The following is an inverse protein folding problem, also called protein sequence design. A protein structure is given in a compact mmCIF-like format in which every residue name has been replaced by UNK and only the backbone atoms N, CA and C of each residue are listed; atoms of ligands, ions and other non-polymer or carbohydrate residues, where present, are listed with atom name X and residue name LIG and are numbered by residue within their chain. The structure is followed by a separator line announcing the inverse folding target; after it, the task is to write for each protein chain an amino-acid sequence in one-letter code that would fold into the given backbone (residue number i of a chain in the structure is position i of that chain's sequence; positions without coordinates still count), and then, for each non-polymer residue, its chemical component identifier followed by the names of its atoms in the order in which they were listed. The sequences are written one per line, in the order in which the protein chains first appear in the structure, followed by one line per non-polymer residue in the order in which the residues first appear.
data_IF_965791440622
#
_entry.id   IF_965791440622
#
_cell.length_a   1.000
_cell.length_b   1.000
_cell.length_c   1.000
_cell.angle_alpha   90.00
_cell.angle_beta   90.00
_cell.angle_gamma   90.00
#
_symmetry.space_group_name_H-M   'P 1'
#
loop_
_entity.id
_entity.type
_entity.pdbx_description
1 polymer ?
#
# COMPACT_ATOMS: atom_id res chain seq x y z
N UNK A 1 -20.05 -7.86 18.91
CA UNK A 1 -21.22 -7.29 17.90
C UNK A 1 -19.75 -7.42 16.74
N UNK A 2 -20.40 -8.11 15.45
CA UNK A 2 -19.56 -7.97 14.18
C UNK A 2 -19.89 -6.88 13.20
N UNK A 3 -18.90 -6.29 12.87
CA UNK A 3 -18.75 -4.95 12.05
C UNK A 3 -18.10 -5.51 11.11
N UNK A 4 -19.00 -4.91 9.47
CA UNK A 4 -18.18 -5.09 8.56
C UNK A 4 -18.42 -3.83 7.97
N UNK A 5 -17.11 -3.04 6.75
CA UNK A 5 -17.84 -2.37 6.05
C UNK A 5 -17.15 -2.67 5.12
N UNK A 6 -17.81 -1.52 3.77
CA UNK A 6 -17.09 -1.31 2.29
C UNK A 6 -16.93 0.00 2.02
N UNK A 7 -15.71 0.29 1.71
CA UNK A 7 -15.88 1.92 1.45
C UNK A 7 -16.13 2.14 -0.29
N UNK A 8 -16.73 2.79 -0.63
CA UNK A 8 -17.55 2.86 -1.64
C UNK A 8 -17.42 4.37 -2.51
N UNK A 9 -17.01 4.49 -3.30
CA UNK A 9 -16.96 6.07 -4.17
C UNK A 9 -18.28 5.55 -5.10
N UNK A 10 -18.97 7.06 -4.56
CA UNK A 10 -20.46 7.33 -5.11
C UNK A 10 -21.12 6.46 -4.99
N UNK A 11 -21.58 5.75 -3.94
CA UNK A 11 -22.52 4.73 -3.58
C UNK A 11 -23.69 5.74 -3.17
N UNK A 12 -24.80 5.35 -3.95
CA UNK A 12 -25.96 5.70 -3.81
C UNK A 12 -26.82 5.42 -2.48
N UNK A 13 -27.74 6.40 -1.48
CA UNK A 13 -28.65 6.01 -0.30
C UNK A 13 -29.46 4.71 -0.70
N UNK A 14 -29.99 4.93 -1.65
CA UNK A 14 -30.85 4.11 -2.27
C UNK A 14 -30.74 2.61 -2.22
N UNK A 15 -29.46 1.95 -2.21
CA UNK A 15 -28.65 1.04 -2.04
C UNK A 15 -28.83 0.03 -0.67
N UNK A 16 -29.18 0.92 0.33
CA UNK A 16 -29.30 0.56 1.40
C UNK A 16 -30.75 0.57 1.77
N UNK A 17 -31.24 -0.45 2.88
CA UNK A 17 -32.57 0.14 3.87
C UNK A 17 -32.46 0.89 4.92
N UNK A 18 -31.10 1.43 5.33
CA UNK A 18 -31.23 2.23 6.15
C UNK A 18 -30.35 3.17 5.90
N UNK A 19 -30.51 4.64 6.27
CA UNK A 19 -29.49 5.75 5.78
C UNK A 19 -28.64 6.98 6.79
N UNK A 20 -27.82 6.53 7.18
CA UNK A 20 -27.71 7.78 8.33
C UNK A 20 -26.78 8.64 7.90
N UNK A 21 -27.48 10.02 8.21
CA UNK A 21 -27.42 11.61 8.02
C UNK A 21 -26.97 12.47 8.70
N UNK A 22 -26.07 13.63 8.73
CA UNK A 22 -26.03 14.43 9.64
C UNK A 22 -26.55 15.60 10.17
N UNK A 23 -27.00 16.06 10.72
CA UNK A 23 -27.95 17.45 11.06
C UNK A 23 -27.68 18.24 12.34
N UNK A 24 -27.85 19.15 12.22
CA UNK A 24 -27.88 20.07 13.46
C UNK A 24 -28.61 19.90 14.29
N UNK A 25 -28.70 20.77 15.78
CA UNK A 25 -29.62 19.89 17.36
C UNK A 25 -30.75 20.56 16.85
N UNK A 26 -31.81 21.45 15.58
CA UNK A 26 -32.46 22.01 15.59
C UNK A 26 -33.48 20.81 14.30
N UNK A 27 -32.60 20.43 13.55
CA UNK A 27 -33.06 19.60 12.16
C UNK A 27 -33.05 20.49 10.95
N UNK A 28 -31.95 21.72 10.94
CA UNK A 28 -32.90 22.22 9.84
C UNK A 28 -32.21 21.64 8.12
N UNK A 29 -32.70 21.56 7.63
CA UNK A 29 -32.26 21.39 6.25
C UNK A 29 -31.10 21.74 5.44
N UNK A 30 -30.12 21.22 5.10
CA UNK A 30 -29.01 20.98 4.63
C UNK A 30 -28.54 20.07 3.57
N UNK A 31 -27.43 20.40 2.56
CA UNK A 31 -27.17 19.77 0.99
C UNK A 31 -27.34 17.97 1.68
N UNK A 32 -26.61 17.82 3.14
CA UNK A 32 -26.75 16.23 2.69
C UNK A 32 -28.05 15.64 3.15
N UNK A 33 -28.53 15.81 4.26
CA UNK A 33 -29.66 15.29 4.70
C UNK A 33 -31.06 15.32 3.66
N UNK A 34 -31.10 16.66 2.90
CA UNK A 34 -31.98 17.25 1.80
C UNK A 34 -31.97 16.20 0.60
N UNK A 35 -30.62 15.84 0.21
CA UNK A 35 -30.26 14.81 -1.03
C UNK A 35 -30.71 13.49 -0.63
N UNK A 36 -30.41 13.04 0.73
CA UNK A 36 -31.00 11.66 1.04
C UNK A 36 -32.07 11.53 0.83
N UNK A 37 -33.17 12.72 2.43
CA UNK A 37 -34.44 12.97 2.18
C UNK A 37 -35.00 12.45 0.21
N UNK A 38 -34.74 13.49 -0.52
CA UNK A 38 -34.83 13.38 -2.00
C UNK A 38 -34.97 11.91 -2.68
N UNK A 39 -33.84 11.63 -2.73
CA UNK A 39 -33.76 9.93 -2.82
C UNK A 39 -34.41 8.98 -2.70
N UNK A 40 -34.93 9.52 -1.17
CA UNK A 40 -35.95 8.02 -0.46
C UNK A 40 -37.24 8.75 -0.54
N UNK A 41 -37.56 9.54 -1.30
CA UNK A 41 -38.88 10.06 -1.35
C UNK A 41 -39.88 10.76 -0.17
N UNK A 42 -39.24 11.69 0.41
CA UNK A 42 -38.93 12.15 1.58
C UNK A 42 -39.18 14.00 1.33
N UNK A 43 -39.74 14.34 1.99
CA UNK A 43 -40.17 15.89 1.57
C UNK A 43 -39.47 16.74 3.09
N UNK A 44 -38.71 17.23 3.17
CA UNK A 44 -38.03 18.10 3.93
C UNK A 44 -38.91 18.57 5.18
N UNK A 45 -40.13 18.60 4.88
CA UNK A 45 -40.68 19.39 6.22
C UNK A 45 -40.62 18.01 7.53
N UNK A 46 -40.37 16.50 7.09
CA UNK A 46 -39.77 15.76 7.98
C UNK A 46 -38.86 16.33 9.34
N UNK A 47 -38.15 16.89 8.68
CA UNK A 47 -37.18 17.40 9.74
C UNK A 47 -37.58 18.50 10.91
N UNK A 48 -38.98 18.91 11.04
CA UNK A 48 -39.94 19.69 11.52
C UNK A 48 -39.88 18.68 13.08
N UNK A 49 -40.28 17.22 12.47
CA UNK A 49 -41.27 16.32 13.57
C UNK A 49 -39.98 15.55 14.08
N UNK A 50 -38.50 15.77 14.36
CA UNK A 50 -37.89 14.99 14.80
C UNK A 50 -37.40 15.38 16.18
N UNK A 51 -36.91 14.62 17.26
CA UNK A 51 -36.75 14.92 18.61
C UNK A 51 -35.13 14.78 18.59
N UNK A 52 -34.59 15.62 18.12
CA UNK A 52 -33.37 15.17 18.42
C UNK A 52 -32.72 16.16 19.71
N UNK A 53 -33.28 16.08 20.65
CA UNK A 53 -32.35 16.32 22.02
C UNK A 53 -31.44 15.91 22.64
N UNK A 54 -31.93 14.30 22.13
CA UNK A 54 -30.73 13.52 22.26
C UNK A 54 -29.40 12.58 22.03
N UNK A 55 -29.29 14.09 20.89
CA UNK A 55 -28.11 14.14 20.19
C UNK A 55 -28.39 13.02 18.90
N UNK A 56 -29.53 12.51 18.63
CA UNK A 56 -30.11 11.37 17.55
C UNK A 56 -31.47 11.35 17.28
N UNK A 57 -32.32 10.89 16.17
CA UNK A 57 -33.10 10.38 15.85
C UNK A 57 -33.37 9.25 15.12
N UNK A 58 -34.47 8.65 15.23
CA UNK A 58 -34.54 7.30 14.49
C UNK A 58 -36.07 7.39 13.43
N UNK A 59 -35.98 8.16 12.28
CA UNK A 59 -37.30 7.94 11.36
C UNK A 59 -37.57 6.67 10.63
N UNK A 60 -38.84 6.44 9.91
CA UNK A 60 -39.42 5.28 9.74
C UNK A 60 -40.33 5.93 9.03
N UNK A 61 -40.25 6.09 7.24
CA UNK A 61 -41.42 5.68 6.32
C UNK A 61 -41.10 4.90 5.36
N UNK A 62 -42.41 4.57 4.73
CA UNK A 62 -42.47 3.44 3.99
C UNK A 62 -41.42 2.06 3.96
N UNK A 63 -41.05 1.39 4.99
CA UNK A 63 -40.27 0.75 5.14
C UNK A 63 -38.92 0.77 5.30
N UNK A 64 -38.45 2.30 4.43
CA UNK A 64 -36.61 2.98 4.82
C UNK A 64 -36.44 3.60 5.90
N UNK A 65 -35.71 3.00 6.16
CA UNK A 65 -34.87 4.13 7.81
C UNK A 65 -34.03 5.02 7.54
N UNK A 66 -34.47 6.34 8.59
CA UNK A 66 -32.97 7.20 8.38
C UNK A 66 -33.14 7.49 9.74
N UNK A 67 -31.70 7.49 10.38
CA UNK A 67 -31.25 7.48 11.53
C UNK A 67 -30.56 9.30 11.43
N UNK A 68 -31.26 10.28 11.69
CA UNK A 68 -30.62 11.34 12.05
C UNK A 68 -29.76 11.61 12.88
N UNK A 69 -28.20 12.11 13.01
CA UNK A 69 -26.99 12.39 13.87
C UNK A 69 -26.81 14.03 13.88
N UNK A 70 -26.97 14.46 15.19
CA UNK A 70 -26.80 15.62 15.53
C UNK A 70 -24.81 15.93 15.61
N UNK A 71 -24.40 16.49 14.58
CA UNK A 71 -22.99 16.84 14.31
C UNK A 71 -22.96 18.44 15.08
N UNK A 72 -23.70 19.21 15.05
CA UNK A 72 -23.70 20.75 15.46
C UNK A 72 -24.47 21.00 16.12
N UNK A 73 -24.17 21.68 17.09
CA UNK A 73 -24.86 21.98 18.32
C UNK A 73 -24.32 23.36 18.94
N UNK A 74 -24.92 23.94 19.47
CA UNK A 74 -24.92 25.15 19.98
C UNK A 74 -23.60 25.59 20.94
N UNK A 75 -23.49 24.25 22.10
CA UNK A 75 -22.37 23.41 22.99
C UNK A 75 -22.28 22.41 22.24
N UNK A 76 -20.54 22.20 22.10
CA UNK A 76 -19.82 20.64 21.90
C UNK A 76 -19.04 21.13 20.34
N UNK A 77 -17.99 20.67 20.43
CA UNK A 77 -17.08 20.32 19.27
C UNK A 77 -17.84 19.14 18.38
N UNK A 78 -17.69 19.51 16.95
CA UNK A 78 -18.26 18.51 16.11
C UNK A 78 -17.48 16.93 16.40
N UNK A 79 -16.49 16.98 16.52
CA UNK A 79 -15.74 15.86 16.81
C UNK A 79 -16.51 14.88 18.11
N UNK A 80 -16.37 15.44 19.13
CA UNK A 80 -16.88 14.82 20.06
C UNK A 80 -18.39 14.52 19.92
N UNK A 81 -19.16 15.57 19.52
CA UNK A 81 -20.69 15.49 18.90
C UNK A 81 -20.82 14.12 18.30
N UNK A 82 -20.41 13.81 17.10
CA UNK A 82 -20.27 12.97 15.88
C UNK A 82 -19.69 11.60 16.86
N UNK A 83 -18.76 11.50 17.41
CA UNK A 83 -18.29 10.06 17.89
C UNK A 83 -19.25 10.08 19.11
N UNK A 84 -19.96 10.79 20.02
CA UNK A 84 -21.26 9.72 21.28
C UNK A 84 -22.34 10.03 20.57
N UNK A 85 -22.38 10.99 19.55
CA UNK A 85 -23.89 10.55 19.04
C UNK A 85 -24.47 9.39 18.17
N UNK A 86 -23.43 9.11 17.37
CA UNK A 86 -23.15 8.62 16.41
C UNK A 86 -23.31 7.14 17.16
N UNK A 87 -22.50 6.78 18.17
CA UNK A 87 -21.98 5.50 19.03
C UNK A 87 -23.39 5.24 19.53
N UNK A 88 -24.05 6.38 20.21
CA UNK A 88 -25.82 6.30 21.20
C UNK A 88 -26.62 5.97 20.10
N UNK A 89 -25.98 6.76 18.86
CA UNK A 89 -27.17 6.60 17.97
C UNK A 89 -27.56 4.57 17.58
N UNK A 90 -25.96 4.22 17.17
CA UNK A 90 -26.61 2.62 16.70
C UNK A 90 -26.67 2.04 18.01
N UNK A 91 -25.44 1.95 19.07
CA UNK A 91 -26.13 1.13 20.22
C UNK A 91 -27.41 0.97 20.76
N UNK A 92 -28.23 2.06 20.82
CA UNK A 92 -29.65 2.17 21.20
C UNK A 92 -31.05 1.84 20.44
N UNK A 93 -30.28 1.61 19.14
CA UNK A 93 -31.07 1.14 17.92
C UNK A 93 -30.57 -0.16 16.77
N UNK A 94 -29.58 -1.01 17.45
CA UNK A 94 -29.00 -2.13 17.32
C UNK A 94 -30.16 -3.36 16.90
N UNK A 95 -31.75 -3.21 17.69
CA UNK A 95 -32.61 -4.04 17.53
C UNK A 95 -33.35 -3.69 16.02
N UNK A 96 -33.40 -2.66 15.99
CA UNK A 96 -34.00 -1.90 14.55
C UNK A 96 -33.26 -1.93 13.11
N UNK A 97 -32.02 -2.19 13.57
CA UNK A 97 -31.26 -2.49 11.95
C UNK A 97 -31.40 -3.78 11.77
N UNK A 98 -31.17 -4.86 12.89
CA UNK A 98 -31.60 -6.33 11.83
C UNK A 98 -30.20 -6.77 11.70
N UNK A 99 -30.67 -7.18 10.19
CA UNK A 99 -29.28 -7.61 9.16
C UNK A 99 -29.20 -6.15 7.89
N UNK A 100 -29.61 -5.02 8.17
CA UNK A 100 -29.83 -4.25 7.14
C UNK A 100 -28.70 -4.09 6.11
N UNK A 101 -28.41 -3.68 5.41
CA UNK A 101 -27.08 -2.99 4.50
C UNK A 101 -27.83 -1.41 4.80
N UNK A 102 -26.30 -0.50 5.88
CA UNK A 102 -26.13 0.32 6.04
C UNK A 102 -25.65 1.37 5.36
N UNK A 103 -26.05 2.51 4.56
CA UNK A 103 -25.48 3.37 3.92
C UNK A 103 -25.11 4.10 4.63
N UNK A 104 -23.65 4.69 5.02
CA UNK A 104 -22.94 5.84 5.87
C UNK A 104 -22.04 6.81 5.00
N UNK A 105 -22.45 8.06 4.97
CA UNK A 105 -21.71 8.97 4.35
C UNK A 105 -20.71 9.70 5.21
N UNK A 106 -19.24 10.33 5.40
CA UNK A 106 -18.46 10.74 5.78
C UNK A 106 -19.34 12.00 6.76
N UNK A 107 -19.66 11.79 7.81
CA UNK A 107 -20.48 12.64 8.96
C UNK A 107 -19.73 14.30 9.07
N UNK A 108 -20.01 15.17 9.39
CA UNK A 108 -19.74 16.17 9.54
C UNK A 108 -18.76 17.23 8.87
N UNK A 109 -18.55 16.65 7.72
CA UNK A 109 -17.40 16.80 6.44
C UNK A 109 -17.95 18.86 6.21
N UNK A 110 -18.97 18.80 5.99
CA UNK A 110 -19.87 20.13 5.61
C UNK A 110 -19.90 21.35 6.36
N UNK A 111 -21.03 21.70 7.47
CA UNK A 111 -20.38 22.81 7.97
C UNK A 111 -20.03 22.17 9.17
N UNK A 112 -20.09 21.34 9.81
CA UNK A 112 -19.09 20.46 11.15
C UNK A 112 -17.54 20.75 11.08
N UNK A 113 -17.09 21.16 10.07
CA UNK A 113 -15.79 21.16 9.15
C UNK A 113 -14.49 20.12 9.60
N UNK A 114 -15.05 19.22 9.64
CA UNK A 114 -14.42 17.97 9.63
C UNK A 114 -13.37 17.63 8.41
N UNK A 115 -12.63 17.42 8.09
CA UNK A 115 -11.74 16.42 7.24
C UNK A 115 -12.21 15.35 6.04
N UNK A 116 -12.18 14.65 5.50
CA UNK A 116 -12.73 13.35 5.22
C UNK A 116 -12.10 12.19 6.09
N UNK A 117 -10.88 12.09 6.16
CA UNK A 117 -9.64 11.45 6.99
C UNK A 117 -10.40 11.81 8.62
N UNK A 118 -10.58 13.07 9.07
CA UNK A 118 -10.96 12.94 10.31
C UNK A 118 -12.45 12.57 10.31
N UNK A 119 -13.27 12.29 9.58
CA UNK A 119 -14.75 11.85 10.07
C UNK A 119 -14.16 10.43 9.77
N UNK A 120 -13.51 9.72 9.14
CA UNK A 120 -13.36 8.36 8.67
C UNK A 120 -12.41 7.85 9.78
N UNK A 121 -11.33 8.72 10.54
CA UNK A 121 -11.16 8.03 11.54
C UNK A 121 -11.93 7.95 13.44
N UNK A 122 -12.81 8.94 13.07
CA UNK A 122 -13.97 8.82 14.42
C UNK A 122 -14.89 7.61 13.79
N UNK A 123 -15.73 7.31 12.84
CA UNK A 123 -16.37 6.29 12.32
C UNK A 123 -15.46 4.66 12.61
N UNK A 124 -14.17 4.82 12.59
CA UNK A 124 -13.64 3.74 12.95
C UNK A 124 -13.37 3.51 14.12
N UNK A 125 -13.65 4.45 14.98
CA UNK A 125 -13.27 4.33 16.47
C UNK A 125 -14.59 4.10 17.34
N UNK A 126 -15.63 4.59 16.24
CA UNK A 126 -16.61 4.42 16.79
C UNK A 126 -17.41 2.77 16.66
N UNK A 127 -17.10 2.70 14.97
CA UNK A 127 -17.04 0.93 15.05
C UNK A 127 -16.53 -0.01 15.73
N UNK A 128 -15.19 0.13 16.10
CA UNK A 128 -14.45 -0.31 17.05
C UNK A 128 -15.01 -0.68 18.69
N UNK A 129 -15.54 1.12 19.22
CA UNK A 129 -16.36 0.65 20.78
C UNK A 129 -17.97 -0.20 20.32
N UNK A 130 -17.91 0.15 18.86
CA UNK A 130 -19.77 -1.06 19.09
C UNK A 130 -19.10 -2.09 19.22
N UNK A 131 -17.85 -2.70 18.56
CA UNK A 131 -17.95 -4.12 18.80
C UNK A 131 -18.03 -4.73 20.62
N UNK A 132 -17.43 -3.82 21.04
CA UNK A 132 -17.30 -4.20 22.52
C UNK A 132 -18.88 -4.63 22.96
N UNK A 133 -19.96 -4.63 22.69
CA UNK A 133 -20.91 -4.46 23.38
C UNK A 133 -21.84 -5.63 22.96
N UNK A 134 -21.18 -6.55 23.08
CA UNK A 134 -21.17 -8.18 23.83
C UNK A 134 -22.38 -8.90 22.54
N UNK A 135 -23.06 -7.59 21.57
CA UNK A 135 -24.44 -8.21 20.64
C UNK A 135 -24.11 -9.61 19.89
N UNK A 136 -24.50 -10.78 19.63
CA UNK A 136 -24.79 -11.40 18.24
C UNK A 136 -24.86 -11.11 16.64
N UNK A 137 -25.42 -9.98 16.71
CA UNK A 137 -25.58 -9.06 15.48
C UNK A 137 -24.46 -8.96 14.63
N UNK A 138 -24.88 -8.91 13.26
CA UNK A 138 -23.96 -8.65 12.21
C UNK A 138 -24.24 -6.82 11.45
N UNK A 139 -23.49 -5.81 11.74
CA UNK A 139 -23.79 -4.72 11.01
C UNK A 139 -23.05 -4.63 9.68
N UNK A 140 -23.54 -4.14 8.71
CA UNK A 140 -22.72 -3.98 7.31
C UNK A 140 -22.99 -2.81 6.87
N UNK A 141 -21.96 -2.23 7.01
CA UNK A 141 -21.92 -0.80 6.19
C UNK A 141 -21.16 -0.27 4.88
N UNK A 142 -22.26 0.51 4.31
CA UNK A 142 -22.27 0.86 3.37
C UNK A 142 -21.24 2.22 3.51
N UNK A 143 -19.81 2.80 3.82
CA UNK A 143 -19.12 3.86 3.83
C UNK A 143 -19.27 4.85 2.42
N UNK A 144 -20.10 5.42 2.29
CA UNK A 144 -20.40 6.68 1.28
C UNK A 144 -19.09 7.54 0.94
N UNK A 145 -18.16 8.10 -0.39
CA UNK A 145 -17.56 8.74 -0.36
C UNK A 145 -17.98 9.56 -1.58
N UNK A 146 -18.20 10.63 -1.29
CA UNK A 146 -18.69 11.75 -2.09
C UNK A 146 -17.94 11.52 -3.71
N UNK A 147 -18.73 11.84 -5.17
CA UNK A 147 -18.17 11.98 -6.08
C UNK A 147 -17.71 13.58 -6.63
N UNK A 148 -16.59 14.05 -5.79
CA UNK A 148 -16.24 15.09 -6.05
C UNK A 148 -14.69 14.93 -6.02
N UNK A 149 -13.67 16.21 -6.57
CA UNK A 149 -12.42 16.01 -5.98
C UNK A 149 -11.68 15.67 -5.10
N UNK A 150 -12.60 16.13 -3.78
CA UNK A 150 -11.69 16.03 -2.35
C UNK A 150 -12.30 14.40 -2.26
N UNK A 151 -13.28 13.82 -2.46
CA UNK A 151 -13.83 12.56 -2.20
C UNK A 151 -13.38 11.98 -2.83
N UNK A 152 -12.48 11.71 -4.33
CA UNK A 152 -11.78 10.91 -4.94
C UNK A 152 -10.16 10.87 -4.44
N UNK A 153 -9.39 12.51 -3.61
CA UNK A 153 -8.55 12.06 -3.39
C UNK A 153 -8.19 11.16 -2.82
N UNK A 154 -9.46 11.76 -1.37
CA UNK A 154 -9.65 10.52 -0.29
C UNK A 154 -9.81 9.18 -0.19
N UNK A 155 -10.46 8.80 -1.06
CA UNK A 155 -10.98 7.32 -1.77
C UNK A 155 -9.53 6.74 -2.38
N UNK A 156 -8.83 7.95 -3.32
CA UNK A 156 -7.92 7.07 -3.82
C UNK A 156 -6.32 7.11 -2.65
N UNK A 157 -6.42 7.92 -1.65
CA UNK A 157 -5.36 7.97 -0.65
C UNK A 157 -6.05 6.69 0.29
N UNK A 158 -7.47 6.55 0.87
CA UNK A 158 -7.67 5.14 1.47
C UNK A 158 -7.66 3.75 0.41
N UNK A 159 -7.71 4.12 -0.85
CA UNK A 159 -7.54 2.62 -1.57
C UNK A 159 -6.35 2.41 -1.87
N UNK A 160 -5.59 3.70 -1.53
CA UNK A 160 -4.08 3.03 -1.95
C UNK A 160 -3.46 2.53 -0.71
N UNK A 161 -3.33 2.71 0.75
CA UNK A 161 -3.18 1.93 1.39
C UNK A 161 -3.71 1.11 2.33
N UNK A 162 -5.13 0.85 2.13
CA UNK A 162 -5.83 -0.10 2.65
C UNK A 162 -6.10 -1.44 1.63
N UNK A 163 -6.56 -0.95 0.15
CA UNK A 163 -7.05 -1.96 -0.67
C UNK A 163 -5.19 -2.63 -0.84
N UNK A 164 -4.16 -2.17 -1.02
CA UNK A 164 -3.07 -2.50 -0.80
C UNK A 164 -2.74 -3.87 -0.01
N UNK A 165 -2.63 -3.12 1.26
CA UNK A 165 -2.69 -4.22 2.62
C UNK A 165 -3.61 -5.29 2.42
N UNK A 166 -4.87 -5.36 2.37
CA UNK A 166 -6.01 -6.15 1.88
C UNK A 166 -5.24 -7.18 0.87
N UNK A 167 -4.95 -6.93 -0.14
CA UNK A 167 -4.22 -7.76 -1.67
C UNK A 167 -3.07 -8.78 -0.85
N UNK A 168 -2.34 -7.38 0.09
CA UNK A 168 -0.69 -9.09 0.73
C UNK A 168 -1.70 -9.96 1.77
N UNK A 169 -2.53 -9.54 2.34
CA UNK A 169 -3.19 -10.62 2.99
C UNK A 169 -4.04 -11.68 2.58
N UNK A 170 -5.36 -11.78 1.49
CA UNK A 170 -5.42 -11.99 0.72
C UNK A 170 -3.99 -13.24 0.07
N UNK A 171 -3.18 -12.63 -0.65
CA UNK A 171 -2.41 -13.21 -1.05
C UNK A 171 -1.23 -14.36 -0.25
N UNK A 172 -1.37 -13.62 1.29
CA UNK A 172 -0.67 -14.74 2.21
C UNK A 172 -1.66 -15.89 2.43
N UNK A 173 -2.44 -15.59 2.85
CA UNK A 173 -4.14 -16.78 2.82
C UNK A 173 -3.77 -17.46 1.62
N UNK A 174 -4.10 -16.94 0.15
CA UNK A 174 -4.03 -17.89 -1.09
C UNK A 174 -2.66 -18.94 -1.47
N UNK A 175 -1.87 -18.04 -0.96
CA UNK A 175 -0.48 -18.94 -1.29
C UNK A 175 -0.09 -20.10 0.07
N UNK A 176 -1.10 -19.97 1.33
CA UNK A 176 -1.06 -20.63 2.63
C UNK A 176 0.78 -19.89 3.14
N UNK A 177 1.14 -18.78 3.13
CA UNK A 177 2.25 -18.54 3.52
C UNK A 177 2.18 -18.07 5.09
N UNK A 178 3.15 -18.27 5.66
CA UNK A 178 2.85 -18.29 7.48
C UNK A 178 3.76 -16.81 8.04
N UNK A 179 3.14 -16.09 8.83
CA UNK A 179 4.13 -14.74 9.04
C UNK A 179 4.63 -15.11 10.46
N UNK A 180 6.13 -14.73 10.93
CA UNK A 180 6.56 -15.05 11.84
C UNK A 180 6.78 -13.57 12.68
N UNK A 181 7.09 -13.22 13.39
CA UNK A 181 7.48 -12.09 14.38
C UNK A 181 8.55 -12.47 14.89
N UNK A 182 9.78 -11.70 14.57
CA UNK A 182 11.40 -11.99 15.32
C UNK A 182 12.02 -10.67 15.83
N UNK A 183 12.39 -10.85 16.87
CA UNK A 183 13.64 -10.31 17.49
C UNK A 183 14.86 -10.32 17.09
N UNK A 184 15.40 -9.42 17.29
CA UNK A 184 17.12 -9.14 16.81
C UNK A 184 18.23 -8.80 18.05
N UNK A 185 17.48 -9.14 19.72
CA UNK A 185 18.32 -8.55 20.97
C UNK A 185 18.28 -9.74 21.56
N UNK A 186 19.87 -10.18 21.90
CA UNK A 186 20.21 -11.44 23.30
C UNK A 186 21.24 -10.37 23.63
N UNK A 187 21.83 -11.16 24.88
CA UNK A 187 22.47 -10.82 25.92
C UNK A 187 23.19 -9.55 25.95
N UNK A 188 22.12 -8.21 25.69
CA UNK A 188 22.48 -6.49 25.22
C UNK A 188 22.80 -6.29 23.78
N UNK A 189 23.24 -6.88 23.07
CA UNK A 189 23.19 -6.85 21.60
C UNK A 189 22.46 -6.58 20.65
N UNK A 190 22.61 -6.02 20.00
CA UNK A 190 21.84 -5.78 18.97
C UNK A 190 21.67 -6.29 17.71
N UNK A 191 20.83 -7.15 16.71
CA UNK A 191 21.90 -7.80 15.58
C UNK A 191 21.28 -7.89 14.59
N UNK A 192 20.51 -7.21 14.38
CA UNK A 192 19.69 -6.50 13.21
C UNK A 192 20.24 -5.91 11.99
N UNK A 193 21.84 -5.34 11.72
CA UNK A 193 22.41 -5.23 10.93
C UNK A 193 23.17 -6.16 10.27
N UNK A 194 23.75 -6.86 11.25
CA UNK A 194 24.50 -8.62 10.76
C UNK A 194 23.30 -9.24 10.00
N UNK A 195 21.83 -9.07 10.03
CA UNK A 195 20.82 -9.55 9.82
C UNK A 195 20.78 -9.67 8.69
N UNK A 196 20.81 -7.88 8.05
CA UNK A 196 20.11 -7.24 7.02
C UNK A 196 21.28 -7.69 5.93
N UNK A 197 22.56 -7.75 6.57
CA UNK A 197 23.79 -7.62 5.62
C UNK A 197 24.04 -8.99 5.43
N UNK A 198 23.47 -9.98 5.93
CA UNK A 198 24.30 -11.27 5.77
C UNK A 198 22.70 -11.96 5.13
N UNK A 199 21.75 -11.73 4.71
CA UNK A 199 20.69 -12.15 4.68
C UNK A 199 20.09 -13.31 5.35
N UNK A 200 20.25 -13.01 6.66
CA UNK A 200 19.85 -14.19 7.83
C UNK A 200 18.52 -13.84 8.78
N UNK A 201 18.05 -14.67 9.62
CA UNK A 201 17.67 -14.14 10.72
C UNK A 201 18.17 -15.19 11.55
N UNK A 202 18.48 -15.17 13.14
CA UNK A 202 19.16 -16.25 13.81
C UNK A 202 18.43 -15.95 15.41
N UNK A 203 18.03 -17.27 15.63
CA UNK A 203 17.64 -16.69 17.41
C UNK A 203 18.76 -16.78 18.31
N UNK A 204 19.01 -16.02 18.99
CA UNK A 204 20.02 -15.77 20.31
C UNK A 204 19.90 -17.54 21.31
N UNK A 205 20.81 -18.35 20.94
CA UNK A 205 21.10 -19.66 21.62
C UNK A 205 20.04 -20.13 22.26
N UNK A 206 18.89 -20.01 22.63
CA UNK A 206 17.88 -20.46 22.68
C UNK A 206 16.95 -22.01 21.87
N UNK A 207 17.24 -22.63 22.72
CA UNK A 207 16.62 -24.35 22.08
C UNK A 207 15.39 -24.27 22.06
N UNK A 208 14.78 -23.75 22.94
CA UNK A 208 13.35 -23.10 23.52
C UNK A 208 12.65 -23.54 21.80
N UNK A 209 13.20 -22.43 21.24
CA UNK A 209 12.42 -22.18 19.98
C UNK A 209 12.83 -22.50 18.53
N UNK A 210 13.84 -23.52 18.71
CA UNK A 210 13.98 -24.78 17.64
C UNK A 210 12.85 -25.52 17.04
N UNK A 211 12.07 -25.84 17.92
CA UNK A 211 10.66 -26.49 17.46
C UNK A 211 9.66 -26.09 16.10
N UNK A 212 9.07 -24.01 16.95
CA UNK A 212 9.17 -23.39 16.11
C UNK A 212 10.07 -22.98 14.67
N UNK A 213 11.17 -22.92 15.19
CA UNK A 213 11.94 -22.40 13.76
C UNK A 213 12.10 -23.58 12.50
N UNK A 214 11.73 -24.95 13.15
CA UNK A 214 12.22 -25.95 12.28
C UNK A 214 10.70 -26.09 11.28
N UNK A 215 9.77 -25.43 11.56
CA UNK A 215 8.55 -25.64 11.27
C UNK A 215 8.12 -24.26 9.58
N UNK A 216 9.69 -23.70 9.37
CA UNK A 216 9.60 -22.39 9.03
C UNK A 216 9.66 -23.01 7.60
N UNK A 217 9.09 -22.50 6.88
CA UNK A 217 9.57 -22.82 4.70
C UNK A 217 9.97 -21.59 4.08
N UNK A 218 10.47 -22.04 3.21
CA UNK A 218 11.03 -21.54 1.80
C UNK A 218 9.56 -20.61 1.48
N UNK A 219 9.34 -19.26 1.71
CA UNK A 219 8.61 -18.23 1.13
C UNK A 219 7.90 -17.77 2.05
N UNK A 220 7.50 -18.56 3.29
CA UNK A 220 7.02 -17.24 4.76
C UNK A 220 7.55 -16.52 4.87
N UNK A 221 6.96 -15.57 5.46
CA UNK A 221 7.05 -14.09 6.00
C UNK A 221 7.84 -13.94 7.22
N UNK A 222 8.95 -12.92 7.25
CA UNK A 222 9.36 -12.79 8.77
C UNK A 222 9.04 -11.48 9.26
N UNK A 223 8.45 -10.78 9.69
CA UNK A 223 8.65 -9.67 10.49
C UNK A 223 9.40 -9.09 11.69
N UNK A 224 10.42 -8.71 11.68
CA UNK A 224 11.98 -7.80 12.33
C UNK A 224 11.15 -6.72 13.22
N UNK A 225 10.95 -7.17 15.13
CA UNK A 225 9.94 -6.15 15.60
C UNK A 225 11.09 -5.96 16.82
N UNK A 226 10.83 -5.21 17.61
CA UNK A 226 10.89 -5.01 19.25
C UNK A 226 9.75 -4.84 19.53
N UNK A 227 9.62 -5.20 20.82
CA UNK A 227 8.73 -4.90 21.92
C UNK A 227 8.92 -4.25 23.24
N UNK A 228 8.73 -3.09 23.26
CA UNK A 228 8.88 -2.56 24.77
C UNK A 228 7.59 -1.80 25.43
N UNK A 229 7.32 -1.82 26.97
CA UNK A 229 6.65 -0.89 27.17
C UNK A 229 6.93 0.85 27.25
N UNK A 230 6.27 1.50 28.00
CA UNK A 230 6.34 2.68 28.30
C UNK A 230 6.33 3.02 29.64
N UNK A 231 6.81 4.18 29.95
CA UNK A 231 6.43 4.73 31.51
C UNK A 231 5.22 5.07 31.71
N UNK A 232 4.21 5.34 30.69
CA UNK A 232 3.01 5.52 31.38
C UNK A 232 2.02 4.47 30.80
N UNK A 233 2.41 2.80 30.82
CA UNK A 233 1.82 2.11 31.04
C UNK A 233 1.39 1.73 29.31
N UNK A 234 1.61 1.93 28.20
CA UNK A 234 1.50 1.61 27.20
C UNK A 234 2.14 0.38 26.51
N UNK A 235 1.96 -0.51 25.46
CA UNK A 235 2.88 -1.46 25.41
C UNK A 235 3.05 -0.98 23.81
N UNK A 236 4.01 -1.00 23.84
CA UNK A 236 4.36 -0.92 22.10
C UNK A 236 5.05 -1.82 21.20
N UNK A 237 4.91 -2.55 20.06
CA UNK A 237 5.26 -3.33 18.93
C UNK A 237 5.60 -2.18 17.99
N UNK A 238 7.78 -1.94 17.83
CA UNK A 238 8.31 -1.40 16.69
C UNK A 238 8.58 -2.28 15.67
N UNK A 239 8.17 -2.01 14.36
CA UNK A 239 8.74 -2.84 13.38
C UNK A 239 9.96 -2.37 12.83
N UNK A 240 10.61 -2.60 12.53
CA UNK A 240 12.28 -2.45 12.10
C UNK A 240 12.17 -2.80 10.65
N UNK A 241 11.76 -4.00 10.06
CA UNK A 241 11.24 -4.69 8.65
C UNK A 241 11.13 -5.90 8.39
N UNK A 242 11.06 -6.05 6.77
CA UNK A 242 9.97 -7.61 6.99
C UNK A 242 11.08 -8.60 5.22
N UNK A 243 10.86 -9.43 5.77
CA UNK A 243 11.69 -9.77 4.75
C UNK A 243 10.75 -11.88 4.16
N UNK A 244 11.40 -12.34 3.56
CA UNK A 244 10.90 -13.84 2.66
C UNK A 244 11.67 -14.67 3.44
N UNK A 245 11.52 -15.69 3.39
CA UNK A 245 12.46 -17.13 4.10
C UNK A 245 12.52 -17.20 2.51
N UNK A 246 14.04 -17.57 2.67
CA UNK A 246 14.91 -18.05 1.31
C UNK A 246 15.57 -19.45 1.49
N UNK A 247 15.62 -19.66 2.67
CA UNK A 247 15.78 -21.36 2.96
C UNK A 247 16.17 -21.26 4.30
N UNK A 248 15.42 -23.28 5.04
CA UNK A 248 15.82 -23.24 6.37
C UNK A 248 16.46 -24.44 6.05
N UNK A 249 17.77 -24.71 7.03
CA UNK A 249 18.53 -26.14 7.05
C UNK A 249 18.01 -26.75 7.84
N UNK A 250 16.57 -26.34 8.59
CA UNK A 250 16.16 -27.44 10.03
C UNK A 250 17.27 -27.41 11.09
N UNK A 251 17.95 -26.72 11.72
CA UNK A 251 18.57 -26.97 12.69
C UNK A 251 18.40 -26.19 13.93
N UNK A 252 17.30 -26.02 13.91
CA UNK A 252 16.54 -25.13 14.92
C UNK A 252 16.99 -23.88 15.80
N UNK A 253 18.07 -22.81 14.45
CA UNK A 253 18.52 -21.57 14.81
C UNK A 253 18.46 -20.71 14.01
N UNK A 254 18.57 -20.99 12.99
CA UNK A 254 18.82 -19.78 11.61
C UNK A 254 18.33 -20.25 10.59
N UNK A 255 17.68 -19.11 10.02
CA UNK A 255 17.13 -19.22 8.75
C UNK A 255 17.89 -17.70 7.48
N UNK A 256 17.69 -18.51 6.22
CA UNK A 256 17.84 -17.39 5.08
C UNK A 256 16.61 -16.45 5.05
N UNK A 257 16.87 -15.24 5.23
CA UNK A 257 16.10 -13.95 4.72
C UNK A 257 16.22 -12.86 3.61
N UNK A 258 15.50 -13.27 2.76
CA UNK A 258 15.26 -11.85 1.75
C UNK A 258 14.66 -10.59 2.12
N UNK A 259 15.35 -9.74 3.57
CA UNK A 259 14.71 -8.47 3.32
C UNK A 259 14.74 -7.53 2.68
N UNK A 260 13.28 -7.02 2.16
CA UNK A 260 12.65 -6.45 1.42
C UNK A 260 12.37 -5.08 1.92
N UNK A 261 12.33 -4.60 3.13
CA UNK A 261 12.07 -3.68 4.36
C UNK A 261 12.96 -3.74 5.07
N UNK A 262 13.59 -2.67 5.00
CA UNK A 262 14.84 -2.44 6.18
C UNK A 262 15.07 -0.96 7.37
N UNK A 263 15.81 -1.04 8.51
CA UNK A 263 15.79 0.25 9.17
C UNK A 263 14.46 0.91 9.43
N UNK A 264 13.36 0.52 9.71
CA UNK A 264 12.27 0.76 10.13
C UNK A 264 12.30 1.42 11.15
N UNK A 265 11.28 2.36 11.72
CA UNK A 265 10.83 2.36 13.33
C UNK A 265 9.44 2.83 13.40
N UNK A 266 8.57 2.36 13.41
CA UNK A 266 7.34 2.17 13.21
C UNK A 266 6.37 1.88 14.78
N UNK A 267 6.22 2.54 15.37
CA UNK A 267 5.65 2.12 16.52
C UNK A 267 3.99 1.55 16.30
N UNK A 268 4.17 0.73 16.96
CA UNK A 268 2.03 0.09 17.08
C UNK A 268 1.96 0.39 18.30
N UNK A 269 0.54 0.73 18.75
CA UNK A 269 -0.08 0.69 20.11
C UNK A 269 -0.58 -0.58 19.67
N UNK A 270 -0.74 -1.20 21.49
CA UNK A 270 -1.44 -2.71 21.86
C UNK A 270 -0.63 -3.80 21.52
N UNK A 271 0.45 -4.22 20.69
CA UNK A 271 0.99 -5.29 20.28
C UNK A 271 1.94 -5.51 21.04
N UNK A 272 2.52 -5.17 22.11
CA UNK A 272 3.72 -4.73 22.67
C UNK A 272 3.84 -6.29 23.85
N UNK A 273 2.44 -6.74 23.25
CA UNK A 273 2.38 -8.20 24.04
C UNK A 273 3.60 -9.32 23.32
N UNK A 274 3.89 -9.07 22.14
CA UNK A 274 4.76 -9.90 20.98
C UNK A 274 6.20 -9.96 21.77
N UNK A 275 6.12 -10.24 23.29
CA UNK A 275 7.96 -10.33 23.50
C UNK A 275 9.27 -11.09 23.24
N UNK A 276 8.46 -12.20 22.64
CA UNK A 276 9.24 -13.46 22.79
C UNK A 276 10.08 -13.21 21.45
N UNK A 277 11.49 -14.01 21.18
CA UNK A 277 12.35 -14.10 20.16
C UNK A 277 11.85 -14.17 18.50
N UNK A 278 10.63 -15.46 18.96
CA UNK A 278 9.84 -15.34 17.67
C UNK A 278 8.45 -16.08 18.35
N UNK A 279 7.33 -15.40 17.60
CA UNK A 279 5.92 -15.53 17.74
C UNK A 279 5.30 -15.66 16.17
N UNK A 280 4.43 -16.54 16.42
CA UNK A 280 3.45 -17.12 15.06
C UNK A 280 2.28 -15.65 15.28
N UNK A 281 2.24 -14.62 14.59
CA UNK A 281 1.32 -13.59 15.33
C UNK A 281 -0.39 -14.11 14.75
N UNK A 282 -1.88 -13.41 15.31
CA UNK A 282 -2.88 -13.46 14.66
C UNK A 282 -2.99 -12.83 13.16
N UNK A 283 -3.71 -12.78 12.45
CA UNK A 283 -4.10 -12.42 10.93
C UNK A 283 -4.73 -10.94 11.43
N UNK A 284 -5.35 -10.75 12.74
CA UNK A 284 -5.24 -9.29 13.47
C UNK A 284 -4.46 -8.56 13.54
N UNK A 285 -3.35 -9.34 14.33
CA UNK A 285 -1.95 -8.63 14.21
C UNK A 285 -1.14 -8.23 13.41
N UNK A 286 -1.10 -8.99 12.22
CA UNK A 286 -0.23 -9.08 10.62
C UNK A 286 -1.36 -7.81 10.87
N UNK A 287 -2.20 -7.74 10.47
CA UNK A 287 -3.39 -6.13 9.80
C UNK A 287 -2.94 -5.15 10.23
N UNK A 288 -2.70 -5.07 11.35
CA UNK A 288 -2.93 -3.84 12.25
C UNK A 288 -1.52 -3.77 12.14
N UNK A 289 0.04 -4.28 12.04
CA UNK A 289 1.18 -3.65 11.80
C UNK A 289 1.26 -3.36 10.29
N UNK A 290 0.81 -4.41 9.33
CA UNK A 290 0.55 -3.80 7.62
C UNK A 290 0.35 -2.04 7.61
N UNK A 291 -1.38 -2.24 8.18
CA UNK A 291 -2.21 -0.61 8.19
C UNK A 291 -0.90 0.47 8.67
N UNK A 292 -0.01 0.28 9.72
CA UNK A 292 0.89 1.29 9.77
C UNK A 292 1.78 1.94 8.77
N UNK A 293 2.50 0.42 7.81
CA UNK A 293 3.31 0.86 6.98
C UNK A 293 2.52 1.86 5.64
N UNK A 294 3.56 2.39 4.93
CA UNK A 294 2.96 3.36 4.31
C UNK A 294 3.11 2.61 2.44
N UNK A 295 2.64 3.44 1.72
CA UNK A 295 2.23 2.93 0.17
C UNK A 295 3.40 2.01 -0.12
N UNK A 296 4.13 2.46 -0.33
CA UNK A 296 5.51 2.54 -0.92
C UNK A 296 6.03 1.50 -0.08
N UNK A 297 5.90 0.91 1.58
CA UNK A 297 6.64 -0.05 1.88
C UNK A 297 5.30 -1.48 1.49
N UNK A 298 4.43 -1.33 1.39
CA UNK A 298 3.10 -1.72 1.34
C UNK A 298 3.45 -2.49 -0.35
N UNK A 299 3.43 -1.78 -1.55
CA UNK A 299 3.79 -2.36 -2.72
C UNK A 299 5.07 -2.60 -2.75
N UNK A 300 6.35 -2.64 -2.23
CA UNK A 300 7.09 -3.79 -2.04
C UNK A 300 7.27 -4.93 -1.77
N UNK A 301 6.42 -5.19 -0.81
CA UNK A 301 5.75 -6.34 -0.42
C UNK A 301 4.87 -7.19 -1.77
N UNK A 302 4.38 -6.34 -2.19
CA UNK A 302 2.96 -6.63 -3.20
C UNK A 302 3.51 -7.46 -4.54
N UNK A 303 4.56 -6.50 -4.38
CA UNK A 303 5.78 -6.90 -5.85
C UNK A 303 6.20 -8.05 -5.74
N UNK A 304 6.92 -8.35 -4.59
CA UNK A 304 7.04 -9.61 -4.48
C UNK A 304 6.23 -10.69 -4.32
N UNK A 305 4.90 -10.61 -3.90
CA UNK A 305 4.22 -11.82 -3.51
C UNK A 305 3.85 -11.98 -4.97
N UNK A 306 3.38 -10.94 -5.67
CA UNK A 306 2.49 -11.36 -7.10
C UNK A 306 3.34 -10.24 -7.77
N UNK A 307 4.52 -10.80 -8.26
CA UNK A 307 5.52 -10.12 -9.33
C UNK A 307 4.66 -10.32 -10.62
N UNK A 308 3.64 -11.02 -10.87
CA UNK A 308 2.86 -10.83 -12.54
C UNK A 308 1.78 -9.76 -12.09
N UNK A 309 1.53 -9.24 -11.35
CA UNK A 309 0.50 -8.18 -11.28
C UNK A 309 1.13 -7.06 -11.19
N UNK A 310 2.70 -6.76 -11.73
CA UNK A 310 2.90 -5.57 -11.73
C UNK A 310 4.09 -5.79 -12.57
N UNK A 311 3.85 -6.20 -13.52
CA UNK A 311 3.86 -5.84 -15.07
C UNK A 311 2.96 -5.22 -15.59
N UNK A 312 3.70 -3.92 -15.59
CA UNK A 312 2.96 -2.61 -16.26
C UNK A 312 2.17 -2.07 -14.89
N UNK A 313 2.27 -0.40 -14.93
CA UNK A 313 2.51 0.91 -15.72
C UNK A 313 2.52 2.44 -15.07
N UNK A 314 4.33 2.10 -13.97
CA UNK A 314 4.86 3.08 -14.09
C UNK A 314 6.13 3.55 -15.22
N UNK A 315 5.54 3.22 -16.55
CA UNK A 315 6.03 4.64 -17.43
C UNK A 315 5.15 5.65 -17.33
N UNK A 316 6.19 6.31 -16.18
CA UNK A 316 5.49 8.18 -16.75
C UNK A 316 6.72 7.88 -17.91
N UNK A 317 6.62 8.52 -19.08
CA UNK A 317 7.35 9.56 -20.37
C UNK A 317 8.48 10.27 -19.68
N UNK A 318 9.43 9.62 -18.96
CA UNK A 318 10.62 10.87 -18.45
C UNK A 318 10.50 11.89 -20.05
N UNK A 319 10.82 12.89 -19.80
CA UNK A 319 11.74 13.79 -20.68
C UNK A 319 12.97 12.91 -20.47
N UNK A 320 13.36 11.89 -21.37
CA UNK A 320 14.64 10.87 -21.90
C UNK A 320 14.79 11.73 -23.48
N UNK A 321 15.52 12.92 -22.85
CA UNK A 321 15.97 13.37 -24.51
C UNK A 321 16.94 11.62 -24.83
N UNK A 322 17.06 11.28 -26.06
CA UNK A 322 17.21 10.23 -26.67
C UNK A 322 18.61 9.63 -25.56
N UNK A 323 18.62 8.85 -24.96
CA UNK A 323 19.62 7.84 -24.17
C UNK A 323 19.83 6.95 -25.60
N UNK A 324 21.11 7.45 -26.11
CA UNK A 324 21.94 6.31 -26.71
C UNK A 324 22.47 5.01 -25.72
N UNK A 325 21.93 4.56 -25.06
CA UNK A 325 22.53 3.79 -23.81
C UNK A 325 21.50 3.19 -23.14
N UNK A 326 21.63 2.03 -22.72
CA UNK A 326 20.46 0.92 -22.17
C UNK A 326 20.07 -0.32 -22.49
N UNK A 327 19.52 -1.29 -22.40
CA UNK A 327 18.76 -2.29 -22.48
C UNK A 327 18.74 -2.36 -24.18
N UNK A 328 18.47 -3.69 -25.04
CA UNK A 328 18.25 -3.31 -27.21
C UNK A 328 16.94 -4.14 -26.65
N UNK A 329 15.69 -3.49 -26.78
CA UNK A 329 14.16 -3.20 -27.16
C UNK A 329 14.11 -3.23 -28.44
N UNK A 330 15.02 -3.06 -29.08
CA UNK A 330 14.92 -3.06 -31.05
C UNK A 330 15.10 -4.46 -31.17
N UNK A 331 15.93 -5.53 -30.80
CA UNK A 331 16.85 -6.52 -31.00
C UNK A 331 17.60 -6.38 -32.45
N UNK A 332 18.72 -5.60 -32.20
CA UNK A 332 19.24 -5.06 -33.23
C UNK A 332 20.72 -5.56 -32.68
N UNK A 333 21.14 -6.44 -31.66
CA UNK A 333 21.97 -6.96 -31.04
C UNK A 333 22.47 -7.86 -32.11
N UNK A 334 21.75 -8.89 -33.02
CA UNK A 334 22.44 -9.39 -34.21
C UNK A 334 23.09 -9.41 -35.03
N UNK A 335 22.61 -7.55 -35.64
CA UNK A 335 23.16 -6.82 -36.69
C UNK A 335 24.71 -6.03 -35.73
N UNK A 336 24.58 -5.39 -34.87
CA UNK A 336 25.36 -4.94 -33.77
C UNK A 336 26.50 -6.11 -34.05
N UNK A 337 26.35 -7.47 -33.72
CA UNK A 337 27.63 -8.20 -33.19
C UNK A 337 27.81 -8.78 -34.91
N UNK A 338 27.60 -8.90 -35.76
CA UNK A 338 27.66 -9.32 -36.86
C UNK A 338 28.67 -8.16 -37.38
N UNK A 339 28.61 -6.67 -37.34
CA UNK A 339 29.44 -5.50 -37.72
C UNK A 339 30.63 -5.69 -36.89
N UNK A 340 30.32 -6.14 -35.69
CA UNK A 340 31.69 -5.50 -34.41
C UNK A 340 32.80 -7.04 -34.92
N UNK A 341 32.23 -8.21 -35.62
CA UNK A 341 33.04 -9.09 -35.76
C UNK A 341 33.78 -8.94 -37.06
N UNK A 342 33.16 -8.68 -37.96
CA UNK A 342 33.89 -8.35 -39.06
C UNK A 342 34.91 -6.95 -39.24
N UNK A 343 34.17 -5.88 -38.10
CA UNK A 343 35.27 -4.65 -38.04
C UNK A 343 36.56 -4.90 -36.69
N UNK A 344 36.08 -5.94 -36.07
CA UNK A 344 37.76 -6.02 -34.70
C UNK A 344 38.30 -7.63 -35.28
N UNK A 345 37.83 -8.11 -36.83
CA UNK A 345 38.85 -8.83 -36.81
C UNK A 345 40.03 -9.03 -37.81
N UNK A 346 40.85 -9.46 -36.84
CA UNK A 346 42.54 -9.04 -37.37
C UNK A 346 43.13 -9.53 -39.02
N UNK A 347 42.01 -10.49 -39.67
CA UNK A 347 41.92 -10.85 -41.06
C UNK A 347 41.59 -9.92 -41.78
N UNK A 348 40.55 -9.30 -41.33
CA UNK A 348 40.29 -8.13 -42.64
C UNK A 348 41.20 -7.16 -43.08
N UNK A 349 40.85 -6.88 -43.90
CA UNK A 349 41.64 -5.37 -45.27
C UNK A 349 41.55 -4.55 -45.40
N UNK A 350 41.42 -3.17 -44.93
CA UNK A 350 40.73 -2.13 -45.11
C UNK A 350 41.17 -1.92 -46.77
N UNK A 351 40.38 -1.12 -47.20
CA UNK A 351 39.57 0.04 -46.79
C UNK A 351 37.81 -0.44 -46.38
N UNK A 352 36.76 -0.15 -45.33
CA UNK A 352 35.83 -0.18 -45.07
C UNK A 352 34.89 0.66 -45.13
N UNK A 353 33.80 0.98 -45.53
CA UNK A 353 32.66 2.34 -45.16
C UNK A 353 31.36 1.48 -45.14
N UNK A 354 30.61 1.66 -43.90
CA UNK A 354 29.43 1.40 -43.40
C UNK A 354 28.66 2.50 -43.39
N UNK A 355 27.53 2.74 -44.04
CA UNK A 355 26.71 4.09 -43.78
C UNK A 355 24.89 3.38 -43.20
N UNK A 356 24.78 3.79 -42.23
CA UNK A 356 23.69 3.67 -41.55
C UNK A 356 22.99 4.79 -41.37
N UNK A 357 21.62 3.69 -42.44
CA UNK A 357 20.22 4.64 -42.60
C UNK A 357 19.03 4.64 -41.86
N UNK A 358 18.53 5.46 -41.79
CA UNK A 358 17.54 5.05 -40.81
C UNK A 358 16.67 6.75 -40.45
N UNK A 359 15.42 6.34 -40.67
CA UNK A 359 14.46 7.76 -39.87
C UNK A 359 14.81 8.46 -38.70
N UNK A 360 14.77 9.43 -38.53
CA UNK A 360 14.89 10.33 -37.09
C UNK A 360 14.55 10.04 -35.86
N UNK A 361 15.17 9.70 -34.65
CA UNK A 361 14.73 8.98 -33.74
C UNK A 361 14.72 7.58 -33.78
N UNK A 362 15.41 6.87 -34.94
CA UNK A 362 15.04 5.20 -35.44
C UNK A 362 16.16 4.74 -34.47
N UNK A 363 17.05 5.28 -33.69
CA UNK A 363 18.32 4.64 -32.55
C UNK A 363 19.49 4.44 -33.37
N UNK A 364 19.86 4.71 -34.27
CA UNK A 364 21.30 4.87 -35.17
C UNK A 364 22.17 5.42 -34.09
N UNK A 365 21.92 6.63 -33.33
CA UNK A 365 23.32 6.57 -32.20
C UNK A 365 23.15 5.33 -31.27
N UNK A 366 21.95 4.90 -30.92
CA UNK A 366 21.65 4.08 -29.91
C UNK A 366 22.82 2.62 -30.56
N UNK A 367 22.33 2.31 -31.78
CA UNK A 367 23.31 1.14 -32.63
C UNK A 367 24.92 1.56 -32.33
N UNK A 368 24.85 2.72 -32.77
CA UNK A 368 26.42 2.77 -32.95
C UNK A 368 27.51 3.05 -31.39
N UNK A 369 26.90 3.15 -30.63
CA UNK A 369 27.00 2.88 -29.32
C UNK A 369 27.23 1.44 -28.90
N UNK A 370 26.10 0.76 -28.88
CA UNK A 370 26.13 -1.00 -28.74
C UNK A 370 27.47 -1.87 -29.67
N UNK A 371 27.62 -0.92 -30.98
CA UNK A 371 28.75 -1.52 -31.90
C UNK A 371 30.34 -1.08 -31.61
N UNK A 372 30.50 0.16 -30.89
CA UNK A 372 31.71 0.85 -30.14
C UNK A 372 31.70 -0.55 -29.07
N UNK A 373 30.52 -0.72 -28.46
CA UNK A 373 30.77 -1.32 -26.86
C UNK A 373 31.56 -2.59 -27.35
N UNK A 374 30.56 -3.52 -28.14
CA UNK A 374 30.62 -4.61 -28.73
C UNK A 374 32.54 -4.67 -29.23
N UNK A 375 32.59 -3.69 -30.29
CA UNK A 375 34.27 -3.70 -30.37
C UNK A 375 35.57 -3.16 -29.82
N UNK A 376 35.13 -2.66 -28.93
CA UNK A 376 35.82 -2.66 -27.21
C UNK A 376 36.27 -4.02 -26.79
N UNK A 377 35.02 -4.74 -26.11
CA UNK A 377 35.03 -5.75 -25.56
C UNK A 377 35.72 -7.05 -26.19
N UNK A 378 35.59 -7.09 -27.59
CA UNK A 378 36.35 -8.01 -28.30
C UNK A 378 37.52 -7.25 -28.70
N UNK A 379 38.26 -6.48 -28.58
CA UNK A 379 39.25 -5.81 -28.72
C UNK A 379 40.30 -6.37 -27.21
N UNK A 380 39.65 -6.62 -26.57
CA UNK A 380 40.10 -7.24 -25.19
C UNK A 380 40.28 -8.26 -24.66
N UNK A 381 39.71 -9.11 -25.76
CA UNK A 381 40.11 -10.93 -25.67
C UNK A 381 41.08 -10.97 -26.51
N UNK A 382 41.86 -12.00 -25.28
CA UNK A 382 42.88 -12.42 -25.77
C UNK A 382 42.91 -13.65 -26.89
N UNK A 383 42.30 -13.98 -27.67
CA UNK A 383 42.47 -15.17 -28.63
C UNK A 383 42.76 -15.06 -30.06
N UNK A 384 43.71 -14.07 -30.19
CA UNK A 384 44.50 -13.77 -31.29
C UNK A 384 43.98 -13.59 -32.93
N UNK A 385 42.27 -13.45 -32.84
CA UNK A 385 41.52 -13.42 -33.83
C UNK A 385 40.76 -12.27 -34.16
N UNK A 386 41.02 -10.98 -32.79
CA UNK A 386 40.72 -9.70 -33.35
C UNK A 386 42.08 -8.81 -33.20
N UNK A 387 41.48 -7.27 -33.64
CA UNK A 387 42.70 -6.84 -32.81
C UNK A 387 42.70 -6.30 -31.79
N UNK A 388 44.34 -5.91 -30.93
CA UNK A 388 43.78 -5.40 -29.78
C UNK A 388 43.78 -3.86 -29.99
N UNK A 389 43.20 -3.09 -28.78
CA UNK A 389 43.37 -1.46 -28.68
C UNK A 389 42.62 -0.90 -30.17
N UNK A 390 42.06 -1.21 -30.29
CA UNK A 390 41.18 -0.84 -31.11
C UNK A 390 40.19 0.88 -30.75
N UNK A 391 40.91 1.84 -31.84
CA UNK A 391 40.79 3.62 -31.11
C UNK A 391 39.60 3.81 -31.43
N UNK A 392 38.81 4.25 -31.41
CA UNK A 392 37.40 4.69 -31.99
C UNK A 392 37.44 6.34 -32.20
N UNK A 393 37.22 6.87 -33.25
CA UNK A 393 37.50 7.92 -33.61
C UNK A 393 36.07 8.57 -33.75
N UNK A 394 35.51 9.72 -32.86
CA UNK A 394 34.00 10.22 -33.51
C UNK A 394 34.21 11.63 -33.85
N UNK A 395 33.52 11.75 -34.92
CA UNK A 395 33.70 12.93 -35.89
C UNK A 395 32.20 13.39 -36.02
N UNK A 396 31.60 14.43 -35.23
CA UNK A 396 30.41 14.97 -35.23
C UNK A 396 30.62 16.29 -36.35
N UNK A 397 29.86 15.83 -37.67
CA UNK A 397 30.07 16.95 -38.95
C UNK A 397 29.70 18.19 -38.55
N UNK A 398 28.27 18.05 -37.75
CA UNK A 398 27.82 20.04 -37.24
C UNK A 398 28.44 20.67 -36.32
N UNK A 399 29.22 20.09 -35.60
CA UNK A 399 29.83 20.63 -34.20
C UNK A 399 30.61 21.02 -34.52
N UNK A 400 31.90 20.67 -35.97
CA UNK A 400 32.53 21.75 -37.02
C UNK A 400 32.31 22.22 -38.01
N UNK A 401 30.77 22.06 -38.33
CA UNK A 401 30.43 23.56 -38.98
C UNK A 401 30.78 24.68 -39.27
N UNK A 402 30.74 25.31 -37.55
CA UNK A 402 30.68 26.88 -36.92
C UNK A 402 32.38 26.83 -37.08
N UNK A 403 33.41 25.76 -37.17
CA UNK A 403 34.15 26.27 -36.77
C UNK A 403 35.28 26.32 -38.13
N UNK A 404 35.64 27.84 -38.94
CA UNK A 404 36.41 27.31 -39.85
C UNK A 404 37.60 26.75 -39.57
N UNK A 405 38.30 25.73 -40.13
CA UNK A 405 39.75 25.05 -40.11
C UNK A 405 40.99 26.27 -40.60
#
# INVERSE_FOLDING_TARGET
MKISYQIVFNAEPTDASLAIVSTNEIGTPGALNSFVLNKFGYHESIMNQLDLKKGYDLFQLNGKLLLFVVTIAQLGETRVLLKENLFNAISNNISAFGNLNIWLPLLGTGAGGLTFEESWKLLLSVFNELKDIGSKQELNFVVAVPDDEKGNEFYNNLSGDYNETIKVLELIKQQGLRVFLVGSSWDGDEQAERFYDQGIWESGYDEKFSHIINTIKEGDIVIHKSAYPTREGKNFLRFKGLGIVRGNSYNGAKIGVDWLLKGFKIDVEDLGYHRTTIAEPSIADVTTILNHLNADAIRVVLAFLSPEQFIDSTHIAGLATDTYTGEDYLDIMPDVNAFALLLAAKSFQPPLAVALLGRWGSGKSFFMNKLRNQIEGLSDLDNGYFCKGIVHVHFNAWSYMDANL
#
